data_IF_964039911788
#
_entry.id   IF_964039911788
#
_cell.length_a   1.000
_cell.length_b   1.000
_cell.length_c   1.000
_cell.angle_alpha   90.00
_cell.angle_beta   90.00
_cell.angle_gamma   90.00
#
_symmetry.space_group_name_H-M   'P 1'
#
loop_
_entity.id
_entity.type
_entity.pdbx_description
1 polymer ?
#
# COMPACT_ATOMS: atom_id res chain seq x y z
N UNK A 1 -0.86 9.42 5.79
CA UNK A 1 -1.50 8.34 6.28
C UNK A 1 -2.34 7.77 5.46
N UNK A 2 -3.18 8.60 4.97
CA UNK A 2 -4.65 8.38 4.01
C UNK A 2 -4.37 7.65 2.55
N UNK A 3 -3.06 8.36 1.92
CA UNK A 3 -2.64 7.40 0.86
C UNK A 3 -1.89 6.32 0.82
N UNK A 4 -1.39 5.84 2.13
CA UNK A 4 -1.03 4.14 2.32
C UNK A 4 -2.04 3.89 2.19
N UNK A 5 -3.17 3.52 2.79
CA UNK A 5 -4.34 2.95 3.07
C UNK A 5 -5.27 2.69 1.96
N UNK A 6 -5.16 4.09 0.58
CA UNK A 6 -5.12 4.33 -0.41
C UNK A 6 -5.09 2.68 -1.09
N UNK A 7 -3.57 2.87 -1.50
CA UNK A 7 -2.85 2.05 -1.91
C UNK A 7 -2.32 0.68 -1.38
N UNK A 8 -2.23 0.55 -0.39
CA UNK A 8 -1.94 -0.93 0.31
C UNK A 8 -3.06 -1.71 0.96
N UNK A 9 -4.10 -0.98 1.07
CA UNK A 9 -5.48 -1.28 1.65
C UNK A 9 -5.51 -1.36 3.18
N UNK A 10 -6.78 -1.58 3.78
CA UNK A 10 -6.95 -1.63 5.29
C UNK A 10 -5.57 -2.20 6.26
N UNK A 11 -5.38 -1.31 7.00
CA UNK A 11 -4.37 -1.42 8.33
C UNK A 11 -4.23 -2.88 8.87
N UNK A 12 -3.82 -3.74 9.37
CA UNK A 12 -4.08 -5.22 9.64
C UNK A 12 -4.80 -5.12 11.04
N UNK A 13 -5.91 -5.61 11.25
CA UNK A 13 -6.42 -5.61 12.48
C UNK A 13 -5.95 -5.44 14.48
N UNK A 14 -4.70 -6.52 14.30
CA UNK A 14 -3.88 -6.73 15.52
C UNK A 14 -2.85 -5.73 15.81
N UNK A 15 -2.38 -4.86 14.05
CA UNK A 15 -1.61 -3.79 14.60
C UNK A 15 -2.61 -2.49 15.41
N UNK A 16 -3.96 -2.45 14.55
CA UNK A 16 -4.78 -1.53 14.74
C UNK A 16 -5.14 -1.47 16.49
N UNK A 17 -5.28 -2.98 17.08
CA UNK A 17 -5.22 -2.93 18.41
C UNK A 17 -4.16 -2.72 19.32
N UNK A 18 -3.06 -2.97 18.85
CA UNK A 18 -1.66 -2.87 19.31
C UNK A 18 -1.43 -1.02 19.82
N UNK A 19 -2.08 -0.09 19.04
CA UNK A 19 -1.95 1.24 19.01
C UNK A 19 -2.86 1.75 19.97
N UNK A 20 -2.38 2.55 20.99
CA UNK A 20 -3.18 3.20 21.56
C UNK A 20 -4.13 3.96 20.61
N UNK A 21 -5.13 4.20 22.12
CA UNK A 21 -6.62 5.08 21.68
C UNK A 21 -6.53 5.93 21.36
N UNK A 22 -5.91 6.82 21.59
CA UNK A 22 -5.50 8.61 21.13
C UNK A 22 -5.22 8.02 19.62
N UNK A 23 -3.97 7.67 18.87
CA UNK A 23 -3.67 7.55 17.63
C UNK A 23 -4.39 6.89 16.73
N UNK A 24 -5.38 5.19 17.02
CA UNK A 24 -6.05 4.95 16.56
C UNK A 24 -7.48 5.59 16.26
N UNK A 25 -8.41 6.06 17.17
CA UNK A 25 -9.19 7.20 16.63
C UNK A 25 -8.89 8.36 16.22
N UNK A 26 -7.69 8.85 15.88
CA UNK A 26 -7.15 10.24 14.94
C UNK A 26 -7.84 9.61 13.75
N UNK A 27 -6.98 8.62 13.39
CA UNK A 27 -6.87 8.12 12.06
C UNK A 27 -8.31 7.47 11.51
N UNK A 28 -8.33 6.63 12.14
CA UNK A 28 -9.36 5.64 11.77
C UNK A 28 -10.81 5.32 13.09
N UNK A 29 -11.82 5.09 12.32
CA UNK A 29 -13.03 4.91 12.59
C UNK A 29 -13.50 3.10 12.68
N UNK A 30 -14.67 2.55 12.88
CA UNK A 30 -15.52 1.70 13.37
C UNK A 30 -16.75 2.07 12.23
N UNK A 31 -17.00 1.37 11.20
CA UNK A 31 -18.55 1.51 10.18
C UNK A 31 -18.66 -0.05 10.16
N UNK A 32 -19.87 -0.26 10.52
CA UNK A 32 -20.76 -1.60 10.12
C UNK A 32 -19.50 -2.50 11.30
N UNK A 33 -19.50 -2.03 12.13
CA UNK A 33 -18.18 -2.87 12.21
C UNK A 33 -16.58 -3.99 11.94
N UNK A 34 -16.25 -2.89 10.76
CA UNK A 34 -15.17 -2.88 10.42
C UNK A 34 -14.44 -1.91 10.71
N UNK A 35 -13.07 -1.70 10.75
CA UNK A 35 -12.18 -0.48 10.52
C UNK A 35 -12.17 -0.25 9.07
N UNK A 36 -12.40 1.24 9.24
CA UNK A 36 -12.04 2.99 8.13
C UNK A 36 -11.50 3.57 8.57
N UNK A 37 -10.73 4.29 7.77
CA UNK A 37 -10.38 5.59 7.55
C UNK A 37 -10.98 6.11 7.73
N UNK A 38 -11.03 7.44 8.97
CA UNK A 38 -11.26 8.29 9.11
C UNK A 38 -11.22 9.77 7.87
N UNK A 39 -12.45 9.79 7.13
CA UNK A 39 -12.21 10.98 6.18
C UNK A 39 -12.48 12.33 6.80
N UNK A 40 -10.91 12.98 7.08
CA UNK A 40 -10.94 14.37 6.99
C UNK A 40 -11.72 15.49 6.14
N UNK A 41 -12.64 15.91 6.37
CA UNK A 41 -13.07 17.04 5.70
C UNK A 41 -12.47 18.11 6.25
N UNK A 42 -11.40 18.63 5.15
CA UNK A 42 -11.01 20.26 5.35
C UNK A 42 -11.86 20.89 5.07
N UNK A 43 -12.55 21.87 5.91
CA UNK A 43 -13.43 22.91 5.60
C UNK A 43 -13.09 24.13 4.91
N UNK A 44 -11.64 24.16 4.29
CA UNK A 44 -11.22 24.96 3.81
C UNK A 44 -11.08 24.43 2.22
N UNK A 45 -11.19 23.18 1.91
CA UNK A 45 -11.07 22.61 0.29
C UNK A 45 -12.43 22.94 -0.23
N UNK A 46 -12.35 23.57 -1.24
CA UNK A 46 -13.09 23.76 -2.17
C UNK A 46 -13.85 22.71 -3.32
N UNK A 47 -13.06 21.65 -3.22
CA UNK A 47 -13.69 20.36 -3.29
C UNK A 47 -13.70 19.58 -2.70
N UNK A 48 -14.67 18.71 -3.29
CA UNK A 48 -15.53 17.57 -2.60
C UNK A 48 -14.41 16.27 -2.38
N UNK A 49 -13.76 16.06 -1.42
CA UNK A 49 -12.64 15.11 -1.27
C UNK A 49 -13.23 13.75 -1.56
N UNK A 50 -12.95 13.12 -2.63
CA UNK A 50 -13.33 11.59 -3.26
C UNK A 50 -13.06 10.64 -1.49
N UNK A 51 -14.32 10.55 -1.05
CA UNK A 51 -13.77 9.32 -0.48
C UNK A 51 -12.73 8.10 -0.38
N UNK A 52 -12.10 7.83 0.72
CA UNK A 52 -10.90 7.59 1.03
C UNK A 52 -11.16 5.95 1.04
N UNK A 53 -11.34 4.99 0.14
CA UNK A 53 -10.97 3.66 -0.17
C UNK A 53 -10.37 2.95 0.23
N UNK A 54 -10.05 2.13 0.66
CA UNK A 54 -9.16 1.29 0.86
C UNK A 54 -8.68 0.44 0.19
N UNK A 55 -7.44 -0.06 -0.86
CA UNK A 55 -7.19 -0.67 -2.18
C UNK A 55 -7.77 -2.35 -1.49
N UNK A 56 -8.50 -2.67 -2.83
CA UNK A 56 -8.51 -4.39 -2.68
C UNK A 56 -7.41 -4.92 -3.32
N UNK A 57 -7.04 -4.53 -3.91
CA UNK A 57 -5.59 -4.90 -4.73
C UNK A 57 -4.26 -4.17 -4.86
N UNK A 58 -3.73 -4.25 -3.89
CA UNK A 58 -2.42 -3.05 -3.43
C UNK A 58 -1.34 -2.85 -4.36
N UNK A 59 -1.08 -4.18 -5.20
CA UNK A 59 -0.33 -4.63 -6.46
C UNK A 59 -0.93 -3.67 -7.44
N UNK A 60 -2.57 -3.98 -7.92
CA UNK A 60 -2.86 -3.11 -8.74
C UNK A 60 -2.84 -1.77 -8.49
N UNK A 61 -2.99 -1.06 -7.65
CA UNK A 61 -3.20 0.43 -7.20
C UNK A 61 -1.80 0.57 -7.45
N UNK A 62 -0.79 -0.18 -7.14
CA UNK A 62 0.65 0.35 -6.67
C UNK A 62 0.90 0.48 -8.64
N UNK A 63 0.92 -0.52 -9.58
CA UNK A 63 1.01 -0.48 -10.59
C UNK A 63 0.08 0.91 -11.29
N UNK A 64 -0.82 1.52 -10.71
CA UNK A 64 -1.54 2.58 -11.03
C UNK A 64 -0.73 4.03 -11.30
N UNK A 65 -0.60 4.26 -9.32
CA UNK A 65 0.39 4.84 -8.96
C UNK A 65 2.17 5.57 -9.65
N UNK A 66 2.35 4.07 -10.49
CA UNK A 66 3.41 4.49 -11.00
C UNK A 66 3.43 4.86 -12.48
N UNK A 67 2.16 4.56 -13.14
CA UNK A 67 1.63 3.80 -14.52
C UNK A 67 2.03 4.80 -15.78
N UNK A 68 3.27 6.32 -15.50
CA UNK A 68 4.12 7.19 -15.57
C UNK A 68 4.54 6.11 -17.28
N UNK A 69 4.16 6.71 -18.66
CA UNK A 69 4.69 6.12 -20.06
C UNK A 69 5.61 4.93 -19.97
N UNK A 70 4.97 4.02 -19.74
CA UNK A 70 5.21 2.73 -19.67
C UNK A 70 6.03 2.12 -20.84
N UNK A 71 7.37 2.01 -21.62
CA UNK A 71 7.56 1.16 -22.55
C UNK A 71 7.36 -0.53 -23.02
N UNK A 72 6.74 -0.83 -23.54
CA UNK A 72 5.81 -2.23 -23.82
C UNK A 72 7.03 -3.08 -23.08
N UNK A 73 8.16 -2.36 -23.96
CA UNK A 73 9.46 -3.61 -23.92
C UNK A 73 9.93 -3.57 -22.38
N UNK A 74 9.77 -2.77 -21.52
CA UNK A 74 9.78 -3.24 -19.95
C UNK A 74 8.66 -3.32 -19.17
N UNK A 75 7.75 -3.62 -19.58
CA UNK A 75 6.64 -4.57 -18.99
C UNK A 75 7.12 -5.35 -17.59
N UNK A 76 7.85 -6.28 -17.58
CA UNK A 76 8.07 -7.72 -17.13
C UNK A 76 9.52 -6.55 -15.47
N UNK A 77 10.07 -5.63 -16.34
CA UNK A 77 10.72 -5.26 -14.89
C UNK A 77 10.21 -4.09 -14.43
N UNK A 78 8.98 -3.61 -14.82
CA UNK A 78 8.04 -2.52 -13.90
C UNK A 78 7.14 -3.58 -12.92
N UNK A 79 6.91 -5.11 -13.56
CA UNK A 79 5.86 -5.87 -12.46
C UNK A 79 6.88 -6.09 -11.46
N UNK A 80 8.37 -6.43 -11.40
CA UNK A 80 9.14 -7.92 -10.85
C UNK A 80 9.97 -5.84 -9.79
N UNK A 81 9.43 -4.52 -9.97
CA UNK A 81 9.81 -3.12 -9.61
C UNK A 81 8.17 -3.58 -8.64
N UNK A 82 7.14 -3.08 -8.99
CA UNK A 82 6.24 -3.56 -8.53
C UNK A 82 6.37 -4.24 -7.32
N UNK A 83 6.15 -5.41 -7.87
CA UNK A 83 6.48 -6.63 -6.51
C UNK A 83 7.20 -6.22 -5.75
N UNK A 84 8.42 -6.01 -6.00
CA UNK A 84 9.56 -5.37 -4.86
C UNK A 84 9.12 -4.62 -3.45
N UNK A 85 8.59 -3.58 -4.15
CA UNK A 85 8.27 -2.46 -3.58
C UNK A 85 6.98 -2.52 -2.88
N UNK A 86 6.02 -3.58 -3.18
CA UNK A 86 4.98 -3.81 -2.80
C UNK A 86 5.21 -4.53 -1.16
N UNK A 87 6.85 -5.99 -1.73
CA UNK A 87 7.10 -6.50 -0.38
C UNK A 87 8.47 -5.59 0.85
N UNK A 88 8.75 -4.55 0.50
CA UNK A 88 9.17 -3.37 1.27
C UNK A 88 8.36 -2.89 2.07
N UNK A 89 7.14 -2.47 1.41
CA UNK A 89 5.87 -1.76 2.54
C UNK A 89 4.73 -2.84 3.16
N UNK A 90 5.11 -3.55 2.97
CA UNK A 90 4.44 -5.06 3.66
C UNK A 90 4.06 -4.14 5.70
N UNK A 91 2.66 -4.39 5.71
CA UNK A 91 2.38 -3.61 6.87
C UNK A 91 3.52 -4.30 8.29
N UNK A 92 3.22 -5.89 8.29
CA UNK A 92 3.72 -6.56 9.06
C UNK A 92 5.10 -6.90 8.94
N UNK A 93 5.99 -6.07 10.12
CA UNK A 93 7.21 -6.59 9.59
C UNK A 93 8.01 -7.42 9.60
N UNK A 94 6.71 -8.59 10.20
CA UNK A 94 7.99 -9.89 10.19
C UNK A 94 7.80 -10.56 8.42
N UNK A 95 6.90 -10.31 7.67
CA UNK A 95 6.85 -10.53 6.54
C UNK A 95 7.14 -9.56 5.51
N UNK A 96 7.75 -8.01 6.14
CA UNK A 96 8.22 -7.80 5.02
C UNK A 96 9.72 -8.22 4.59
N UNK A 97 10.07 -7.64 3.35
CA UNK A 97 11.20 -8.32 2.64
C UNK A 97 12.38 -8.25 3.44
N UNK A 98 13.65 -8.98 3.58
CA UNK A 98 14.67 -8.21 3.98
C UNK A 98 15.72 -7.89 3.09
N UNK A 99 16.55 -7.14 3.65
CA UNK A 99 17.52 -6.83 2.88
C UNK A 99 18.27 -7.86 2.01
N UNK A 100 18.60 -8.91 2.98
CA UNK A 100 19.46 -9.88 2.16
C UNK A 100 18.46 -10.90 0.74
N UNK A 101 16.75 -11.21 1.09
CA UNK A 101 15.62 -11.38 0.03
C UNK A 101 15.73 -10.15 -1.05
N UNK A 102 15.86 -8.47 -0.98
CA UNK A 102 15.55 -7.65 -1.31
C UNK A 102 16.92 -7.75 -2.36
N UNK A 103 18.27 -8.05 -1.85
CA UNK A 103 19.30 -8.07 -3.17
C UNK A 103 19.38 -9.43 -3.94
N UNK A 104 18.71 -10.13 -3.57
CA UNK A 104 18.12 -11.50 -4.58
C UNK A 104 17.12 -11.43 -5.35
N UNK A 105 16.00 -10.37 -5.66
CA UNK A 105 15.13 -10.28 -5.90
C UNK A 105 15.12 -10.37 -7.28
N UNK A 106 14.73 -10.32 -8.14
CA UNK A 106 14.50 -10.31 -9.41
C UNK A 106 14.70 -8.71 -10.36
N UNK A 107 13.82 -8.15 -9.91
CA UNK A 107 13.84 -6.27 -10.01
C UNK A 107 15.84 -6.00 -10.15
N UNK A 108 16.46 -7.03 -8.71
CA UNK A 108 18.14 -5.87 -8.53
C UNK A 108 19.02 -7.32 -9.23
N UNK A 109 18.56 -8.38 -9.89
CA UNK A 109 19.32 -9.52 -10.41
C UNK A 109 19.25 -9.60 -11.57
N UNK A 110 17.84 -8.95 -12.53
CA UNK A 110 17.43 -9.34 -13.63
C UNK A 110 17.41 -10.69 -14.25
N UNK A 111 17.05 -11.37 -13.16
CA UNK A 111 17.07 -12.87 -13.22
C UNK A 111 15.58 -13.29 -13.71
N UNK A 112 14.76 -13.69 -14.68
CA UNK A 112 13.86 -14.08 -15.30
C UNK A 112 13.37 -15.17 -13.92
N UNK A 113 12.04 -14.97 -13.49
CA UNK A 113 11.44 -15.81 -12.43
C UNK A 113 11.71 -17.20 -12.95
N UNK A 114 12.05 -18.09 -12.56
CA UNK A 114 12.15 -19.85 -12.39
C UNK A 114 10.59 -20.39 -12.58
N UNK A 115 10.65 -21.19 -13.66
CA UNK A 115 9.17 -21.63 -14.35
C UNK A 115 8.38 -22.49 -13.50
#
# INVERSE_FOLDING_TARGET
MQKIVQILGMVPNDMLKRADQQNRSQFFEKQGGSWTIRQTSDASQTRPTSPIIPSQNPIASLKGVFANKQEPERAQDYDNFVDMIFRMLTYDPKRRIRPEEALQHPFITNVPPEP
#
